data_IF_163778138271
#
_entry.id   IF_163778138271
#
_cell.length_a   1.000
_cell.length_b   1.000
_cell.length_c   1.000
_cell.angle_alpha   90.00
_cell.angle_beta   90.00
_cell.angle_gamma   90.00
#
_symmetry.space_group_name_H-M   'P 1'
#
loop_
_entity.id
_entity.type
_entity.pdbx_description
1 polymer ?
#
# COMPACT_ATOMS: atom_id res chain seq x y z
N UNK A 1 55.54 -9.25 18.17
CA UNK A 1 55.05 -9.12 17.45
C UNK A 1 54.51 -10.71 16.93
N UNK A 2 53.17 -11.17 17.20
CA UNK A 2 51.75 -10.13 17.24
C UNK A 2 50.89 -11.20 17.87
N UNK A 3 50.42 -10.42 18.86
CA UNK A 3 48.87 -11.38 19.54
C UNK A 3 47.95 -10.29 19.48
N UNK A 4 47.63 -9.04 18.72
CA UNK A 4 46.68 -7.95 18.42
C UNK A 4 45.80 -8.22 18.14
N UNK A 5 46.57 -9.22 17.12
CA UNK A 5 45.15 -9.02 15.51
C UNK A 5 44.13 -9.84 15.35
N UNK A 6 44.24 -10.86 16.46
CA UNK A 6 43.37 -11.46 16.36
C UNK A 6 42.08 -11.27 16.89
N UNK A 7 41.69 -10.42 17.91
CA UNK A 7 40.61 -9.77 18.58
C UNK A 7 39.57 -8.81 17.49
N UNK A 8 40.16 -8.37 16.76
CA UNK A 8 39.76 -7.56 15.92
C UNK A 8 38.96 -7.83 14.76
N UNK A 9 39.00 -8.95 14.19
CA UNK A 9 38.40 -10.13 13.26
C UNK A 9 36.96 -10.66 13.77
N UNK A 10 36.76 -11.06 15.38
CA UNK A 10 35.73 -11.45 15.75
C UNK A 10 34.75 -10.21 16.42
N UNK A 11 35.18 -8.79 16.30
CA UNK A 11 34.21 -7.85 16.53
C UNK A 11 33.55 -7.41 15.45
N UNK A 12 34.21 -8.06 13.99
CA UNK A 12 33.75 -7.21 12.93
C UNK A 12 32.70 -7.96 12.69
N UNK A 13 33.12 -9.64 12.58
CA UNK A 13 31.50 -10.86 12.54
C UNK A 13 30.00 -10.82 13.34
N UNK A 14 30.38 -9.76 14.52
CA UNK A 14 29.26 -9.94 15.10
C UNK A 14 28.44 -8.55 14.67
N UNK A 15 28.71 -7.78 14.00
CA UNK A 15 27.93 -6.91 13.62
C UNK A 15 27.15 -7.03 12.26
N UNK A 16 27.66 -7.85 11.21
CA UNK A 16 27.14 -8.33 10.57
C UNK A 16 25.82 -8.80 10.63
N UNK A 17 25.62 -9.83 11.29
CA UNK A 17 24.74 -10.71 11.90
C UNK A 17 23.23 -9.67 12.54
N UNK A 18 23.77 -8.76 12.42
CA UNK A 18 22.60 -7.87 12.48
C UNK A 18 21.62 -6.95 11.63
N UNK A 19 22.55 -7.43 10.43
CA UNK A 19 20.94 -7.60 9.38
C UNK A 19 19.88 -8.63 9.62
N UNK A 20 18.82 -8.19 10.09
CA UNK A 20 17.93 -8.75 10.27
C UNK A 20 17.31 -9.68 8.90
N UNK A 21 17.75 -11.22 8.57
CA UNK A 21 16.24 -11.60 7.90
C UNK A 21 15.00 -10.66 7.41
N UNK A 22 15.29 -9.64 6.31
CA UNK A 22 13.80 -9.00 5.92
C UNK A 22 13.14 -9.96 5.32
N UNK A 23 12.60 -11.12 5.81
CA UNK A 23 11.69 -11.74 5.41
C UNK A 23 10.21 -10.81 4.50
N UNK A 24 11.37 -10.89 2.96
CA UNK A 24 10.21 -10.09 2.08
C UNK A 24 9.08 -11.02 2.24
N UNK A 25 7.75 -10.71 3.11
CA UNK A 25 6.86 -11.56 2.84
C UNK A 25 5.59 -10.61 1.59
N UNK A 26 4.63 -11.71 1.59
CA UNK A 26 3.19 -10.78 0.71
C UNK A 26 2.48 -9.80 2.34
N UNK A 27 2.56 -9.09 2.45
CA UNK A 27 0.83 -8.39 2.89
C UNK A 27 -0.07 -8.39 2.46
N UNK A 28 -0.86 -9.22 3.41
CA UNK A 28 -2.68 -8.96 2.80
C UNK A 28 -3.84 -8.08 3.33
N UNK A 29 -4.17 -7.33 3.23
CA UNK A 29 -5.05 -6.65 3.81
C UNK A 29 -6.61 -6.54 3.51
N UNK A 30 -7.19 -6.90 4.09
CA UNK A 30 -8.42 -7.00 3.73
C UNK A 30 -9.63 -5.34 4.85
N UNK A 31 -11.09 -5.06 3.90
CA UNK A 31 -11.71 -4.26 4.71
C UNK A 31 -11.79 -4.75 5.93
N UNK A 32 -11.60 -3.49 6.96
CA UNK A 32 -11.86 -4.15 8.42
C UNK A 32 -13.38 -3.83 8.82
N UNK A 33 -13.91 -5.08 9.25
CA UNK A 33 -15.28 -5.11 9.69
C UNK A 33 -16.10 -4.37 10.39
N UNK A 34 -15.81 -3.36 10.79
CA UNK A 34 -15.99 -1.88 11.03
C UNK A 34 -15.98 -0.75 10.20
N UNK A 35 -15.10 -0.78 9.68
CA UNK A 35 -14.53 0.36 8.58
C UNK A 35 -15.07 0.67 6.51
N UNK A 36 -15.38 -0.94 6.66
CA UNK A 36 -15.41 -0.90 5.05
C UNK A 36 -17.21 -0.83 4.55
N UNK A 37 -17.99 -0.57 5.82
CA UNK A 37 -19.53 -0.18 5.81
C UNK A 37 -19.82 0.80 4.85
N UNK A 38 -18.79 1.45 4.33
CA UNK A 38 -19.04 2.82 3.21
C UNK A 38 -18.43 2.72 1.96
N UNK A 39 -18.02 3.61 1.57
CA UNK A 39 -17.65 4.05 -0.30
C UNK A 39 -16.64 3.50 -0.50
N UNK A 40 -15.95 2.06 0.12
CA UNK A 40 -14.84 1.30 -0.28
C UNK A 40 -15.52 -0.04 0.12
N UNK A 41 -17.11 -0.50 -0.09
CA UNK A 41 -16.79 -1.84 -0.15
C UNK A 41 -17.14 -2.27 -1.84
N UNK A 42 -16.54 -1.51 -2.48
CA UNK A 42 -16.16 -2.74 -3.95
C UNK A 42 -14.79 -2.84 -3.50
N UNK A 43 -13.71 -2.64 -2.74
CA UNK A 43 -12.60 -3.35 -2.40
C UNK A 43 -12.37 -4.07 -1.71
N UNK A 44 -11.71 -5.59 -2.16
CA UNK A 44 -11.83 -6.89 -2.18
C UNK A 44 -10.74 -7.11 -1.31
N UNK A 45 -9.46 -6.79 -1.48
CA UNK A 45 -8.58 -7.16 -0.73
C UNK A 45 -7.57 -6.46 -1.62
N UNK A 46 -6.21 -5.61 -0.49
CA UNK A 46 -5.31 -5.35 -0.98
C UNK A 46 -3.85 -6.49 -0.65
N UNK A 47 -2.99 -6.42 -2.28
CA UNK A 47 -1.80 -7.14 -1.55
C UNK A 47 -0.59 -6.55 -1.83
N UNK A 48 0.14 -6.33 -0.87
CA UNK A 48 1.76 -5.87 -0.90
C UNK A 48 2.82 -7.02 -0.97
N UNK A 49 3.41 -6.90 -1.79
CA UNK A 49 4.56 -7.61 -2.30
C UNK A 49 5.61 -6.57 -1.89
N UNK A 50 7.02 -6.97 -0.52
CA UNK A 50 7.33 -6.01 0.14
C UNK A 50 8.61 -6.59 -0.68
N UNK A 51 8.70 -8.22 -1.10
CA UNK A 51 10.24 -8.22 -2.37
C UNK A 51 10.41 -7.20 -3.49
N UNK A 52 9.02 -7.62 -4.15
CA UNK A 52 9.40 -6.59 -5.51
C UNK A 52 8.99 -5.09 -5.19
N UNK A 53 8.31 -4.88 -4.20
CA UNK A 53 7.37 -3.89 -4.10
C UNK A 53 6.14 -3.29 -4.59
N UNK A 54 5.82 -4.08 -4.86
CA UNK A 54 4.41 -3.78 -5.99
C UNK A 54 3.45 -4.40 -4.65
N UNK A 55 2.25 -3.48 -5.03
CA UNK A 55 1.02 -3.26 -4.76
C UNK A 55 -0.28 -3.21 -5.51
N UNK A 56 -0.81 -4.47 -4.98
CA UNK A 56 -1.95 -4.77 -6.50
C UNK A 56 -3.45 -4.33 -5.15
N UNK A 57 -4.32 -4.04 -5.76
CA UNK A 57 -5.79 -3.84 -4.91
C UNK A 57 -6.79 -4.72 -5.98
N UNK A 58 -7.39 -5.59 -5.20
CA UNK A 58 -8.64 -6.37 -5.99
C UNK A 58 -9.75 -5.88 -5.52
N UNK A 59 -10.62 -5.51 -6.64
CA UNK A 59 -11.87 -3.98 -6.73
C UNK A 59 -13.06 -5.16 -7.73
N UNK A 60 -14.17 -4.71 -7.24
CA UNK A 60 -15.49 -5.00 -8.12
C UNK A 60 -15.86 -3.91 -8.87
N UNK A 61 -15.82 -4.17 -10.23
CA UNK A 61 -15.86 -2.87 -11.51
C UNK A 61 -17.34 -3.31 -11.22
N UNK A 62 -18.15 -4.14 -11.24
CA UNK A 62 -19.18 -4.24 -11.44
C UNK A 62 -20.14 -5.71 -10.65
N UNK A 63 -21.42 -4.97 -10.62
CA UNK A 63 -22.08 -5.52 -9.91
C UNK A 63 -23.39 -5.85 -10.29
N UNK A 64 -23.64 -7.13 -10.93
CA UNK A 64 -24.80 -7.48 -10.97
C UNK A 64 -25.70 -8.35 -9.90
N UNK A 65 -27.31 -9.38 -10.25
CA UNK A 65 -27.57 -9.57 -8.79
C UNK A 65 -26.86 -11.05 -8.83
N UNK A 66 -26.64 -11.36 -9.95
CA UNK A 66 -26.00 -12.77 -10.07
C UNK A 66 -24.58 -12.96 -9.98
N UNK A 67 -23.68 -12.03 -10.42
CA UNK A 67 -22.24 -11.92 -10.56
C UNK A 67 -21.74 -10.81 -10.58
N UNK A 68 -20.52 -10.68 -9.90
CA UNK A 68 -19.22 -9.72 -10.05
C UNK A 68 -18.39 -10.02 -10.72
N UNK A 69 -18.16 -8.71 -11.39
CA UNK A 69 -17.20 -8.84 -12.11
C UNK A 69 -15.51 -8.23 -11.56
N UNK A 70 -14.93 -8.82 -11.58
CA UNK A 70 -13.59 -8.34 -10.79
C UNK A 70 -12.48 -7.72 -11.49
N UNK A 71 -11.52 -6.99 -10.90
CA UNK A 71 -10.57 -6.27 -11.78
C UNK A 71 -10.11 -6.04 -10.81
N UNK A 72 -8.64 -5.90 -11.72
CA UNK A 72 -7.09 -5.94 -10.26
C UNK A 72 -6.43 -3.74 -10.73
N UNK A 73 -5.92 -3.19 -9.85
CA UNK A 73 -5.52 -2.33 -9.68
C UNK A 73 -3.95 -2.20 -9.31
N UNK A 74 -2.96 -2.19 -10.12
CA UNK A 74 -1.75 -1.66 -9.55
C UNK A 74 -1.38 -0.17 -9.17
N UNK A 75 -0.68 -0.15 -7.87
CA UNK A 75 -0.13 0.98 -7.09
C UNK A 75 1.34 1.32 -7.58
N UNK A 76 1.41 2.96 -7.89
CA UNK A 76 2.60 3.08 -7.73
C UNK A 76 3.31 3.67 -6.81
N UNK A 77 4.31 3.52 -6.06
CA UNK A 77 5.69 3.54 -5.08
C UNK A 77 5.42 5.14 -5.14
N UNK A 78 5.04 5.98 -4.21
CA UNK A 78 5.42 7.48 -4.88
C UNK A 78 6.77 7.91 -3.45
N UNK A 79 6.62 7.17 -2.40
CA UNK A 79 7.37 8.20 -1.74
C UNK A 79 7.63 6.99 -0.53
N UNK A 80 9.57 6.60 -0.28
CA UNK A 80 9.40 6.13 1.22
C UNK A 80 10.08 7.03 2.14
N UNK A 81 11.07 8.39 1.54
CA UNK A 81 11.49 8.89 2.87
C UNK A 81 10.59 10.57 3.32
N UNK A 82 9.70 10.66 2.26
CA UNK A 82 8.42 11.45 2.94
C UNK A 82 7.61 11.86 4.45
N UNK A 83 7.57 10.16 4.77
CA UNK A 83 7.15 10.08 5.95
C UNK A 83 8.06 10.69 7.73
N UNK A 84 7.72 10.70 8.49
CA UNK A 84 8.77 11.15 9.39
C UNK A 84 8.57 9.43 10.01
N UNK A 85 8.00 8.68 9.60
CA UNK A 85 7.85 6.98 10.18
C UNK A 85 9.32 6.66 9.23
N UNK A 86 9.19 6.61 8.20
CA UNK A 86 10.05 5.54 6.86
C UNK A 86 8.88 4.48 6.42
N UNK A 87 7.62 4.71 6.24
CA UNK A 87 6.91 3.66 5.85
C UNK A 87 6.26 4.34 4.59
N UNK A 88 6.39 2.99 3.42
CA UNK A 88 6.17 3.67 2.17
C UNK A 88 4.60 4.03 1.91
N UNK A 89 4.10 5.26 0.70
CA UNK A 89 3.44 5.51 0.14
C UNK A 89 3.21 4.84 -0.75
N UNK A 90 1.96 4.62 -1.23
CA UNK A 90 1.09 3.72 -2.31
C UNK A 90 -0.09 4.60 -3.28
N UNK A 91 0.27 4.87 -4.50
CA UNK A 91 -0.94 5.45 -4.71
C UNK A 91 -1.65 4.93 -6.23
N UNK A 92 -2.33 4.55 -5.89
CA UNK A 92 -3.16 3.98 -6.88
C UNK A 92 -3.92 4.76 -7.97
N UNK A 93 -3.94 4.84 -9.49
CA UNK A 93 -4.40 5.57 -9.99
C UNK A 93 -5.87 4.97 -10.30
N UNK A 94 -7.19 5.54 -10.29
CA UNK A 94 -8.58 4.75 -11.06
C UNK A 94 -8.20 5.25 -12.33
N UNK A 95 -8.76 4.40 -13.39
CA UNK A 95 -8.71 4.91 -14.94
C UNK A 95 -10.21 5.73 -14.08
N UNK A 96 -10.88 6.73 -14.77
CA UNK A 96 -12.02 7.15 -14.89
C UNK A 96 -12.71 6.86 -15.47
N UNK A 97 -14.04 6.34 -14.84
CA UNK A 97 -14.98 5.69 -16.11
C UNK A 97 -16.13 6.65 -17.33
N UNK A 98 -15.84 6.28 -18.08
CA UNK A 98 -16.32 7.00 -18.96
C UNK A 98 -17.78 7.78 -19.00
N UNK A 99 -17.92 9.21 -18.83
CA UNK A 99 -18.91 10.04 -18.67
C UNK A 99 -18.58 10.73 -17.00
N UNK A 100 -17.33 10.17 -16.14
CA UNK A 100 -17.18 10.77 -14.97
C UNK A 100 -16.12 11.72 -15.16
N UNK A 101 -16.90 13.25 -14.34
CA UNK A 101 -15.78 14.35 -14.51
C UNK A 101 -14.54 14.21 -13.76
N UNK A 102 -14.56 13.11 -12.39
CA UNK A 102 -13.79 12.93 -11.40
C UNK A 102 -13.04 11.97 -11.45
N UNK A 103 -11.58 12.04 -11.55
CA UNK A 103 -10.38 10.92 -11.47
C UNK A 103 -10.42 10.94 -9.86
N UNK A 104 -10.37 9.59 -9.50
CA UNK A 104 -9.89 9.03 -8.06
C UNK A 104 -8.62 8.84 -7.83
N UNK A 105 -7.81 9.51 -7.02
CA UNK A 105 -6.74 8.98 -6.65
C UNK A 105 -6.99 8.61 -5.12
N UNK A 106 -6.30 6.69 -4.96
CA UNK A 106 -5.76 6.45 -3.63
C UNK A 106 -4.43 6.43 -3.26
N UNK A 107 -4.36 6.94 -1.96
CA UNK A 107 -3.52 6.61 -1.06
C UNK A 107 -3.15 5.70 -0.22
N UNK A 108 -2.49 4.83 0.05
CA UNK A 108 -2.07 3.25 0.96
C UNK A 108 -0.99 4.13 1.61
N UNK A 109 -1.17 4.19 2.92
CA UNK A 109 -0.57 4.45 4.00
C UNK A 109 -0.22 3.92 5.43
N UNK A 110 0.75 3.75 6.19
CA UNK A 110 0.56 3.29 7.59
C UNK A 110 0.89 4.21 8.34
N UNK A 111 -0.04 4.11 9.08
CA UNK A 111 -0.20 4.98 10.79
C UNK A 111 -0.70 4.15 11.97
N UNK A 112 0.59 2.84 12.21
CA UNK A 112 0.06 2.52 12.42
C UNK A 112 -0.86 1.13 12.33
N UNK A 113 -2.17 1.27 11.83
CA UNK A 113 -2.97 0.53 10.77
C UNK A 113 -2.35 0.64 9.82
N UNK A 114 -2.57 0.29 8.21
CA UNK A 114 -3.16 0.69 7.06
C UNK A 114 -4.16 0.95 6.72
N UNK A 115 -4.05 2.46 6.04
CA UNK A 115 -4.89 3.15 5.89
C UNK A 115 -5.16 3.55 4.34
N UNK A 116 -6.23 3.85 3.88
CA UNK A 116 -6.04 4.09 2.67
C UNK A 116 -7.54 5.45 2.19
N UNK A 117 -6.66 6.36 1.83
CA UNK A 117 -7.29 7.78 1.49
C UNK A 117 -8.09 7.92 0.17
N UNK A 118 -9.08 8.17 -0.35
CA UNK A 118 -9.33 8.44 -1.62
C UNK A 118 -9.55 10.30 -1.95
N UNK A 119 -9.04 10.35 -3.16
CA UNK A 119 -8.79 12.39 -3.41
C UNK A 119 -9.76 11.94 -4.81
N UNK A 120 -10.98 13.01 -4.82
CA UNK A 120 -11.12 13.20 -6.11
C UNK A 120 -10.63 14.50 -6.57
N UNK A 121 -10.21 14.30 -8.31
CA UNK A 121 -9.56 15.39 -8.65
C UNK A 121 -10.52 15.52 -9.81
N UNK A 122 -10.48 16.83 -10.05
CA UNK A 122 -11.04 17.47 -11.13
C UNK A 122 -10.14 18.38 -12.13
N UNK A 123 -10.45 17.98 -13.90
CA UNK A 123 -9.36 18.94 -14.45
C UNK A 123 -10.07 20.33 -14.80
N UNK A 124 -10.23 21.51 -14.39
CA UNK A 124 -10.96 22.57 -14.54
C UNK A 124 -9.61 23.78 -15.44
N UNK A 125 -10.03 24.04 -16.92
CA UNK A 125 -9.23 24.90 -17.59
C UNK A 125 -7.98 23.94 -17.67
N UNK A 126 -7.55 22.07 -18.00
CA UNK A 126 -6.45 21.50 -17.95
C UNK A 126 -6.17 21.63 -16.74
N UNK A 127 -6.10 22.38 -15.84
CA UNK A 127 -4.85 22.24 -14.33
C UNK A 127 -5.99 21.21 -13.38
N UNK A 128 -5.39 20.50 -12.86
CA UNK A 128 -5.77 19.68 -11.81
C UNK A 128 -6.26 20.70 -10.59
N UNK A 129 -7.56 20.02 -10.19
CA UNK A 129 -8.50 20.78 -8.77
C UNK A 129 -8.59 19.62 -8.07
N UNK A 130 -8.66 19.81 -6.62
CA UNK A 130 -8.95 19.14 -5.44
C UNK A 130 -10.56 19.09 -5.29
N UNK A 131 -11.14 18.15 -5.76
CA UNK A 131 -12.61 18.15 -5.49
C UNK A 131 -13.16 17.96 -4.12
N UNK A 132 -12.41 16.97 -3.42
CA UNK A 132 -12.60 16.66 -2.45
C UNK A 132 -11.83 15.62 -1.83
N UNK A 133 -11.81 15.05 -0.55
CA UNK A 133 -10.75 14.41 0.05
C UNK A 133 -11.69 13.11 0.63
N UNK A 134 -11.75 12.02 1.05
CA UNK A 134 -12.47 11.31 1.43
C UNK A 134 -12.14 10.69 3.01
N UNK A 135 -12.56 10.44 4.05
CA UNK A 135 -12.68 9.86 5.21
C UNK A 135 -11.49 8.55 4.93
N UNK A 136 -10.47 8.34 5.79
CA UNK A 136 -9.26 7.74 5.51
C UNK A 136 -10.46 6.04 6.29
N UNK A 137 -10.06 4.67 5.46
CA UNK A 137 -10.43 4.07 5.55
C UNK A 137 -9.24 2.74 6.03
N UNK A 138 -9.41 2.23 7.23
CA UNK A 138 -8.61 0.94 7.84
C UNK A 138 -8.56 -0.31 7.32
N UNK A 139 -7.79 -0.69 7.10
CA UNK A 139 -7.37 -2.37 6.33
C UNK A 139 -7.09 -3.25 7.48
N UNK A 140 -7.69 -4.34 8.07
CA UNK A 140 -7.00 -5.72 8.79
C UNK A 140 -5.85 -6.17 7.72
N UNK A 141 -4.82 -5.94 8.08
CA UNK A 141 -3.65 -6.41 7.42
C UNK A 141 -2.69 -7.43 8.20
N UNK A 142 -2.76 -8.87 7.50
CA UNK A 142 -2.03 -9.84 7.82
C UNK A 142 -0.55 -10.01 6.91
N UNK A 143 0.61 -10.45 7.62
CA UNK A 143 1.48 -10.94 6.98
C UNK A 143 1.29 -12.29 6.64
N UNK A 144 1.98 -12.46 5.31
CA UNK A 144 1.36 -14.45 5.02
C UNK A 144 2.97 -14.48 4.97
N UNK A 145 3.54 -16.00 5.89
CA UNK A 145 4.81 -16.42 6.22
C UNK A 145 4.93 -16.87 5.25
N UNK A 146 4.07 -17.55 3.90
CA UNK A 146 4.20 -18.12 2.81
C UNK A 146 4.74 -17.13 1.75
N UNK A 147 5.69 -17.28 1.58
CA UNK A 147 5.83 -16.54 0.14
C UNK A 147 5.92 -17.30 -1.41
#
# INVERSE_FOLDING_TARGET
>A
MNIRTARCACQLLLLISAAGSAFAGTIACVPSPGGAAGSFNWIRRISIDEHSRTVNMDIVRSRTKDTETMGKMRAELVSMDGTSSGEPVYLFNSIPAAGEEVTNLFKLFKAGDWQLARVGIVFVNKMPALRGVEPTVSFDCKRSDLG
#
